data_IF_824668171597
#
_entry.id   IF_824668171597
#
_cell.length_a   1.000
_cell.length_b   1.000
_cell.length_c   1.000
_cell.angle_alpha   90.00
_cell.angle_beta   90.00
_cell.angle_gamma   90.00
#
_symmetry.space_group_name_H-M   'P 1'
#
loop_
_entity.id
_entity.type
_entity.pdbx_description
1 polymer ?
#
# COMPACT_ATOMS: atom_id res chain seq x y z
N UNK A 1 14.82 2.27 9.35
CA UNK A 1 15.40 3.31 8.36
C UNK A 1 14.60 4.62 8.49
N UNK A 2 15.65 5.81 8.46
CA UNK A 2 14.34 7.17 7.91
C UNK A 2 13.85 7.32 6.89
N UNK A 3 12.67 7.38 6.45
CA UNK A 3 11.63 7.40 5.74
C UNK A 3 11.87 8.71 5.17
N UNK A 4 12.36 8.59 3.84
CA UNK A 4 13.15 10.02 2.58
C UNK A 4 11.51 10.86 2.87
N UNK A 5 11.60 12.11 2.59
CA UNK A 5 10.52 12.76 2.55
C UNK A 5 9.80 12.31 1.17
N UNK A 6 10.34 12.38 0.29
CA UNK A 6 9.79 12.31 -1.14
C UNK A 6 8.90 11.24 -1.29
N UNK A 7 9.19 10.34 0.14
CA UNK A 7 8.45 8.48 0.11
C UNK A 7 6.96 9.16 0.89
N UNK A 8 7.06 10.32 1.29
CA UNK A 8 5.70 10.82 2.09
C UNK A 8 5.01 11.68 0.58
N UNK A 9 5.87 12.53 0.45
CA UNK A 9 5.08 13.22 -1.06
C UNK A 9 4.82 12.31 -1.51
N UNK A 10 5.12 11.34 -2.52
CA UNK A 10 4.36 10.32 -3.36
C UNK A 10 2.93 9.59 -2.83
N UNK A 11 2.97 9.49 -1.41
CA UNK A 11 2.11 8.97 -1.28
C UNK A 11 0.65 9.96 -1.02
N UNK A 12 1.09 11.30 -0.68
CA UNK A 12 0.43 12.31 -0.16
C UNK A 12 -0.02 12.58 -1.75
N UNK A 13 0.48 12.49 -2.95
CA UNK A 13 0.31 13.01 -4.16
C UNK A 13 -1.03 11.88 -4.46
N UNK A 14 -0.29 10.84 -3.96
CA UNK A 14 -1.69 9.20 -4.36
C UNK A 14 -3.19 9.53 -3.86
N UNK A 15 -2.99 9.84 -2.65
CA UNK A 15 -4.23 10.02 -1.92
C UNK A 15 -4.94 11.52 -2.02
N UNK A 16 -4.47 12.74 -2.36
CA UNK A 16 -4.78 13.93 -3.21
C UNK A 16 -5.14 13.75 -4.60
N UNK A 17 -4.80 12.67 -5.27
CA UNK A 17 -5.07 12.63 -6.69
C UNK A 17 -4.45 13.78 -7.37
N UNK A 18 -3.13 14.20 -7.17
CA UNK A 18 -2.37 15.02 -7.57
C UNK A 18 -1.57 14.36 -9.24
N UNK A 19 -2.13 15.46 -10.17
CA UNK A 19 -1.08 14.45 -11.19
C UNK A 19 0.34 13.99 -10.96
N UNK A 20 1.13 14.52 -10.33
CA UNK A 20 2.24 14.42 -10.00
C UNK A 20 2.65 12.59 -9.59
N UNK A 21 1.83 12.14 -9.00
CA UNK A 21 1.75 10.76 -8.33
C UNK A 21 2.44 9.48 -9.38
N UNK A 22 2.29 9.70 -10.53
CA UNK A 22 2.12 8.81 -11.30
C UNK A 22 3.94 9.33 -11.95
N UNK A 23 4.20 10.83 -12.37
CA UNK A 23 5.39 10.76 -12.58
C UNK A 23 6.29 10.30 -11.76
N UNK A 24 5.91 10.76 -10.14
CA UNK A 24 6.87 10.23 -8.93
C UNK A 24 7.11 8.89 -8.90
N UNK A 25 6.20 8.16 -9.38
CA UNK A 25 6.42 6.74 -9.15
C UNK A 25 7.40 6.32 -10.42
N UNK A 26 7.27 7.06 -12.01
CA UNK A 26 8.09 6.37 -12.56
C UNK A 26 9.36 6.81 -12.33
N UNK A 27 9.58 7.99 -11.75
CA UNK A 27 11.33 8.05 -11.42
C UNK A 27 12.18 7.44 -10.30
N UNK A 28 11.06 6.27 -9.90
CA UNK A 28 11.88 5.83 -8.91
C UNK A 28 13.06 5.05 -9.42
N UNK A 29 14.43 4.84 -8.55
CA UNK A 29 15.17 4.05 -9.11
C UNK A 29 15.01 2.75 -8.66
N UNK A 30 15.70 1.66 -9.23
CA UNK A 30 15.25 -0.13 -8.50
C UNK A 30 15.37 -0.08 -6.73
N UNK A 31 16.15 0.56 -6.23
CA UNK A 31 16.69 0.86 -5.23
C UNK A 31 15.69 1.92 -4.20
N UNK A 32 15.29 2.37 -4.82
CA UNK A 32 14.20 3.04 -4.25
C UNK A 32 12.81 2.61 -4.20
N UNK A 33 12.63 2.21 -5.30
CA UNK A 33 11.35 1.66 -5.44
C UNK A 33 11.09 0.13 -4.01
N UNK A 34 12.26 -0.02 -3.67
CA UNK A 34 12.28 -1.21 -2.73
C UNK A 34 11.87 -0.44 -1.47
N UNK A 35 12.42 0.54 -1.26
CA UNK A 35 12.50 1.41 0.10
C UNK A 35 11.19 1.65 0.14
N UNK A 36 10.75 2.18 -1.28
CA UNK A 36 9.40 2.93 -1.21
C UNK A 36 8.09 1.63 -0.87
N UNK A 37 8.60 0.71 -1.43
CA UNK A 37 8.03 -0.26 -1.64
C UNK A 37 7.60 -0.78 0.10
N UNK A 38 8.47 -0.97 0.96
CA UNK A 38 8.71 -1.26 2.25
C UNK A 38 7.97 -0.07 3.11
N UNK A 39 8.04 0.91 3.17
CA UNK A 39 7.30 2.39 3.27
C UNK A 39 5.83 1.91 3.02
N UNK A 40 5.42 1.43 1.89
CA UNK A 40 4.01 1.71 0.70
C UNK A 40 3.05 0.68 2.17
N UNK A 41 3.95 -0.52 2.37
CA UNK A 41 3.34 -1.78 3.03
C UNK A 41 2.74 -1.02 4.67
N UNK A 42 4.13 -0.42 5.08
CA UNK A 42 3.33 0.34 6.41
C UNK A 42 2.35 1.33 6.04
N UNK A 43 1.96 2.00 5.48
CA UNK A 43 1.08 3.03 5.06
C UNK A 43 -0.73 2.41 4.75
N UNK A 44 -0.56 0.97 3.79
CA UNK A 44 -1.56 0.14 3.54
C UNK A 44 -1.89 -0.63 4.99
N UNK A 45 -0.91 -1.26 5.97
CA UNK A 45 -1.40 -1.44 7.53
C UNK A 45 -2.19 -0.09 8.21
N UNK A 46 -1.51 0.87 8.41
CA UNK A 46 -2.48 1.79 8.46
C UNK A 46 -3.61 2.61 8.20
N UNK A 47 -3.63 2.03 6.93
CA UNK A 47 -4.66 2.60 6.28
C UNK A 47 -5.77 1.66 6.50
N UNK A 48 -5.89 0.52 6.73
CA UNK A 48 -6.36 -1.06 6.91
C UNK A 48 -7.01 -1.55 8.31
N UNK A 49 -6.21 -0.51 9.31
CA UNK A 49 -5.80 -1.21 10.57
C UNK A 49 -7.61 -1.16 11.42
N UNK A 50 -8.04 0.45 10.57
CA UNK A 50 -9.14 0.26 11.59
C UNK A 50 -10.66 -0.38 10.66
N UNK A 51 -10.39 -1.16 9.89
CA UNK A 51 -11.19 -2.20 8.90
C UNK A 51 -11.21 -3.73 9.15
N UNK A 52 -9.97 -4.07 9.03
CA UNK A 52 -9.24 -5.33 8.98
C UNK A 52 -8.79 -5.92 10.63
N UNK A 53 -8.62 -4.46 11.10
CA UNK A 53 -7.91 -5.24 12.76
C UNK A 53 -6.46 -5.41 12.87
N UNK A 54 -5.59 -5.56 13.66
CA UNK A 54 -4.47 -5.83 13.51
C UNK A 54 -4.14 -7.65 13.23
N UNK A 55 -5.69 -8.31 13.79
CA UNK A 55 -5.39 -9.84 13.17
C UNK A 55 -6.32 -9.79 12.00
N UNK A 56 -5.76 -10.33 10.85
CA UNK A 56 -6.85 -10.87 9.60
C UNK A 56 -6.72 -11.97 9.47
N UNK A 57 -7.72 -12.88 8.62
CA UNK A 57 -7.31 -13.80 8.40
C UNK A 57 -7.14 -14.47 6.56
N UNK A 58 -6.70 -15.27 6.16
CA UNK A 58 -6.21 -15.56 4.81
C UNK A 58 -7.38 -15.19 3.93
N UNK A 59 -8.97 -15.52 4.38
CA UNK A 59 -10.18 -15.72 3.71
C UNK A 59 -10.88 -13.98 3.65
N UNK A 60 -10.30 -13.10 4.69
CA UNK A 60 -10.76 -12.13 4.95
C UNK A 60 -9.80 -10.99 3.87
N UNK A 61 -8.95 -11.42 3.71
CA UNK A 61 -7.67 -11.05 2.81
C UNK A 61 -7.81 -11.42 1.65
N UNK A 62 -8.36 -12.64 1.25
CA UNK A 62 -8.75 -12.49 -0.18
C UNK A 62 -10.06 -12.23 -0.51
N UNK A 63 -11.19 -11.65 0.55
CA UNK A 63 -12.22 -11.22 0.42
C UNK A 63 -12.28 -10.17 0.04
N UNK A 64 -10.79 -9.19 0.92
CA UNK A 64 -10.54 -7.59 0.57
C UNK A 64 -9.67 -7.51 -0.87
N UNK A 65 -8.92 -7.99 -1.04
CA UNK A 65 -7.88 -8.15 -2.29
C UNK A 65 -9.08 -8.35 -3.50
N UNK A 66 -9.94 -9.15 -3.47
CA UNK A 66 -11.25 -9.49 -4.35
C UNK A 66 -11.75 -8.08 -4.65
N UNK A 67 -12.25 -7.51 -3.76
CA UNK A 67 -12.92 -6.37 -3.60
C UNK A 67 -12.04 -5.08 -4.17
N UNK A 68 -11.13 -4.89 -4.19
CA UNK A 68 -9.86 -4.12 -4.34
C UNK A 68 -9.82 -3.83 -5.92
N UNK A 69 -9.54 -5.39 -6.24
CA UNK A 69 -9.40 -5.74 -7.75
C UNK A 69 -10.99 -5.42 -8.74
N UNK A 70 -12.04 -5.98 -8.01
CA UNK A 70 -13.07 -5.92 -8.63
C UNK A 70 -13.60 -4.25 -9.12
N UNK A 71 -13.26 -3.36 -8.02
CA UNK A 71 -13.20 -2.07 -7.94
C UNK A 71 -12.60 -1.50 -8.95
N UNK A 72 -11.36 -1.29 -9.20
CA UNK A 72 -10.21 -1.01 -9.79
C UNK A 72 -10.23 -1.37 -11.20
N UNK A 73 -11.18 -2.72 -11.74
CA UNK A 73 -11.25 -3.12 -13.18
C UNK A 73 -12.77 -2.48 -13.81
N UNK A 74 -13.49 -2.20 -12.69
CA UNK A 74 -14.91 -1.06 -13.11
C UNK A 74 -14.20 -0.08 -13.82
N UNK A 75 -13.39 0.63 -13.20
CA UNK A 75 -12.53 1.81 -13.23
C UNK A 75 -11.84 1.56 -14.31
N UNK A 76 -11.71 0.54 -15.39
CA UNK A 76 -10.36 0.43 -16.12
C UNK A 76 -8.99 0.45 -15.97
N UNK A 77 -9.12 0.19 -14.92
CA UNK A 77 -7.61 0.33 -14.13
C UNK A 77 -7.33 -0.89 -13.56
N UNK A 78 -7.09 -2.36 -14.86
CA UNK A 78 -6.80 -3.30 -13.53
C UNK A 78 -5.69 -3.61 -13.08
N UNK A 79 -5.81 -4.76 -11.50
CA UNK A 79 -5.06 -4.39 -10.97
C UNK A 79 -5.10 -6.28 -10.39
N UNK A 80 -3.79 -6.88 -10.52
CA UNK A 80 -3.92 -8.30 -10.06
C UNK A 80 -4.13 -8.65 -8.23
N UNK A 81 -5.24 -9.21 -8.34
CA UNK A 81 -6.07 -9.73 -6.60
C UNK A 81 -4.97 -10.19 -5.77
N UNK A 82 -4.26 -11.31 -6.69
CA UNK A 82 -2.88 -11.99 -6.24
C UNK A 82 -1.47 -10.95 -5.37
N UNK A 83 -1.85 -10.25 -6.42
CA UNK A 83 -0.57 -9.06 -6.22
C UNK A 83 -1.20 -8.33 -4.45
N UNK A 84 -2.15 -7.64 -4.70
CA UNK A 84 -2.75 -7.29 -3.78
C UNK A 84 -3.06 -8.06 -2.17
N UNK A 85 -3.19 -9.49 -2.38
CA UNK A 85 -3.64 -10.08 -1.45
C UNK A 85 -1.97 -10.25 -0.92
N UNK A 86 -0.97 -10.60 -1.39
CA UNK A 86 0.49 -10.45 -1.29
C UNK A 86 1.17 -9.53 0.12
N UNK A 87 0.41 -8.26 -0.73
CA UNK A 87 0.81 -7.04 0.15
C UNK A 87 -0.29 -7.18 1.59
N UNK A 88 -1.60 -7.59 1.14
CA UNK A 88 -1.89 -7.64 2.37
C UNK A 88 -1.34 -8.58 3.68
N UNK A 89 -0.98 -9.69 3.01
CA UNK A 89 -0.32 -10.70 3.65
C UNK A 89 1.12 -10.45 4.93
N UNK A 90 1.63 -9.80 4.12
CA UNK A 90 2.89 -9.37 4.35
C UNK A 90 2.56 -8.44 5.31
N UNK A 91 1.71 -7.41 5.59
CA UNK A 91 0.94 -6.20 6.61
C UNK A 91 0.44 -7.37 7.75
N UNK A 92 -0.31 -7.95 7.63
CA UNK A 92 -0.59 -9.19 8.93
C UNK A 92 0.28 -10.41 9.37
N UNK A 93 1.34 -10.37 8.40
CA UNK A 93 2.37 -11.52 9.15
C UNK A 93 1.64 -12.86 8.88
N UNK A 94 0.47 -12.73 7.39
CA UNK A 94 -0.23 -14.32 6.76
C UNK A 94 1.71 -14.46 6.23
N UNK A 95 1.24 -15.61 6.30
CA UNK A 95 2.29 -16.67 5.13
C UNK A 95 2.64 -16.02 3.60
N UNK A 96 2.90 -15.72 3.00
CA UNK A 96 3.51 -15.35 1.31
C UNK A 96 2.58 -16.25 0.48
N UNK A 97 1.90 -15.80 -0.63
CA UNK A 97 1.73 -16.85 -1.61
C UNK A 97 2.79 -16.82 -2.99
N UNK A 98 3.78 -15.83 -2.98
CA UNK A 98 4.86 -15.90 -3.61
C UNK A 98 6.31 -16.29 -3.58
N UNK A 99 5.89 -17.34 -1.92
CA UNK A 99 7.41 -18.17 -1.72
C UNK A 99 8.44 -18.43 -2.72
N UNK A 100 8.78 -18.96 -3.94
CA UNK A 100 8.84 -19.42 -4.55
C UNK A 100 10.09 -18.52 -5.85
N UNK A 101 8.94 -17.33 -5.80
CA UNK A 101 9.17 -16.20 -6.71
C UNK A 101 8.85 -15.21 -6.33
N UNK A 102 10.54 -13.85 -6.19
CA UNK A 102 9.26 -12.56 -5.54
C UNK A 102 8.49 -12.44 -6.39
N UNK A 103 7.66 -11.26 -6.08
CA UNK A 103 6.54 -10.69 -7.18
C UNK A 103 7.61 -9.29 -7.37
N UNK A 104 7.45 -8.73 -8.49
CA UNK A 104 8.76 -8.13 -9.03
C UNK A 104 8.09 -7.00 -8.17
N UNK A 105 8.93 -5.29 -8.24
CA UNK A 105 8.76 -4.35 -7.06
C UNK A 105 7.60 -3.22 -7.78
N UNK A 106 7.59 -3.25 -9.06
CA UNK A 106 6.45 -2.11 -9.59
C UNK A 106 5.25 -2.87 -9.45
N UNK A 107 5.10 -3.89 -9.48
CA UNK A 107 3.81 -4.90 -9.41
C UNK A 107 3.59 -4.66 -7.68
N UNK A 108 4.10 -4.67 -7.02
CA UNK A 108 3.74 -4.11 -5.32
C UNK A 108 3.32 -2.79 -4.95
N UNK A 109 4.30 -1.85 -5.98
CA UNK A 109 4.08 -0.28 -6.25
C UNK A 109 2.56 -0.28 -6.53
N UNK A 110 2.34 -1.08 -7.67
CA UNK A 110 1.39 -0.54 -8.48
C UNK A 110 -0.07 -1.00 -7.80
N UNK A 111 0.11 -2.56 -6.72
CA UNK A 111 -1.07 -3.20 -6.04
C UNK A 111 -1.14 -2.07 -4.70
N UNK A 112 -0.14 -2.03 -4.15
CA UNK A 112 -0.57 -0.98 -2.70
C UNK A 112 -0.79 0.38 -3.27
N UNK A 113 -0.79 1.31 -4.45
CA UNK A 113 -1.16 2.42 -5.22
C UNK A 113 -2.59 1.95 -5.49
N UNK A 114 -3.09 0.57 -5.52
CA UNK A 114 -4.46 0.07 -5.77
C UNK A 114 -5.33 0.61 -4.18
N UNK A 115 -4.57 -0.42 -3.87
CA UNK A 115 -5.57 -0.34 -2.27
C UNK A 115 -5.35 0.96 -1.96
N UNK A 116 -4.37 2.18 -1.84
CA UNK A 116 -4.39 3.40 -0.76
C UNK A 116 -5.59 3.98 -1.83
N UNK A 117 -5.77 4.17 -2.98
CA UNK A 117 -6.99 4.54 -4.16
C UNK A 117 -8.45 3.78 -3.45
N UNK A 118 -8.32 2.99 -3.28
CA UNK A 118 -9.46 2.26 -2.96
C UNK A 118 -10.18 2.94 -1.80
N UNK A 119 -8.92 2.65 -0.91
CA UNK A 119 -9.64 2.78 0.52
C UNK A 119 -9.73 4.51 0.53
N UNK A 120 -9.09 5.52 0.01
CA UNK A 120 -9.49 6.67 -0.08
C UNK A 120 -10.99 7.26 -1.03
N UNK A 121 -11.02 6.66 -1.70
CA UNK A 121 -12.33 6.83 -2.41
C UNK A 121 -13.60 6.10 -1.74
N UNK A 122 -13.22 5.27 -0.28
CA UNK A 122 -14.22 4.53 0.35
C UNK A 122 -14.21 5.18 1.40
N UNK A 123 -13.11 6.38 1.88
CA UNK A 123 -13.21 6.90 3.21
C UNK A 123 -12.32 8.21 2.68
N UNK A 124 -12.89 9.53 3.31
CA UNK A 124 -12.82 10.70 2.70
C UNK A 124 -12.16 10.89 3.82
N UNK A 125 -12.42 10.63 4.97
CA UNK A 125 -11.21 10.98 5.91
C UNK A 125 -10.02 10.58 5.83
N UNK A 126 -9.53 9.72 4.88
CA UNK A 126 -8.10 9.38 4.52
C UNK A 126 -7.26 10.96 3.79
N UNK A 127 -7.67 11.62 2.98
CA UNK A 127 -7.14 12.80 2.70
C UNK A 127 -7.54 14.08 4.24
N UNK A 128 -8.31 13.99 4.47
CA UNK A 128 -8.35 14.82 5.83
C UNK A 128 -6.84 14.92 6.80
N UNK A 129 -6.82 13.63 7.03
CA UNK A 129 -5.78 13.39 8.04
C UNK A 129 -5.12 12.12 7.22
N UNK A 130 -4.55 12.82 6.00
CA UNK A 130 -3.35 11.97 5.52
C UNK A 130 -1.86 12.61 6.48
N UNK A 131 -1.48 13.72 6.80
CA UNK A 131 -0.26 13.92 7.60
C UNK A 131 -0.15 13.34 8.98
N UNK A 132 -1.38 12.75 9.74
CA UNK A 132 -1.39 11.75 10.57
C UNK A 132 -1.14 10.61 10.16
N UNK A 133 -1.91 9.96 9.26
CA UNK A 133 -1.70 8.47 8.66
C UNK A 133 -0.16 8.44 8.50
N UNK A 134 0.12 9.28 7.46
CA UNK A 134 1.92 9.35 7.66
C UNK A 134 2.66 9.35 8.49
N UNK A 135 2.26 9.80 9.74
CA UNK A 135 2.81 9.72 10.63
C UNK A 135 3.30 8.37 11.15
N UNK A 136 1.82 8.04 11.75
CA UNK A 136 1.84 6.83 12.16
C UNK A 136 2.27 5.66 11.11
N UNK A 137 2.01 5.68 9.69
CA UNK A 137 2.80 4.72 8.82
C UNK A 137 4.27 4.78 9.10
N UNK A 138 4.51 5.91 9.61
CA UNK A 138 6.44 6.08 9.58
C UNK A 138 6.09 5.57 10.88
N UNK A 139 5.95 5.85 12.27
CA UNK A 139 6.28 5.04 13.59
C UNK A 139 6.06 3.52 12.95
N UNK A 140 4.94 3.16 12.48
CA UNK A 140 4.91 1.60 12.18
C UNK A 140 6.08 1.05 11.65
N UNK A 141 7.05 1.88 10.19
CA UNK A 141 7.89 1.67 9.62
C UNK A 141 9.27 1.09 10.62
N UNK A 142 9.10 1.81 11.20
CA UNK A 142 10.63 2.03 12.38
C UNK A 142 10.19 0.89 13.30
N UNK A 143 9.38 0.59 13.59
CA UNK A 143 8.89 -0.79 14.32
C UNK A 143 9.25 -1.80 13.62
N UNK A 144 8.75 -2.26 12.23
CA UNK A 144 8.64 -3.18 11.56
C UNK A 144 10.02 -3.48 11.21
N UNK A 145 10.88 -2.79 10.96
CA UNK A 145 12.63 -2.41 10.36
C UNK A 145 13.50 -2.31 11.73
N UNK A 146 13.11 -2.65 12.97
CA UNK A 146 13.89 -2.65 13.70
C UNK A 146 15.04 -1.59 13.72
N UNK A 147 14.34 -0.43 13.75
CA UNK A 147 15.59 0.89 13.71
C UNK A 147 14.60 2.03 14.38
#
# INVERSE_FOLDING_TARGET
MRVEPRFREQISCLVRKVRRAKALDQALSPEDRVAFNDFLVSVVAVLLSPRLGERCGVGELAAFSSEVAHRHRAEGRPVNDFVVEEVLRRVHGVPTLFCSRPVPEYAVSAAGGAVVRYVNNTDPAVATDIDRLLDAAEELHRRRTGR
#
